data_IF_861320564498
#
_entry.id   IF_861320564498
#
_cell.length_a   1.000
_cell.length_b   1.000
_cell.length_c   1.000
_cell.angle_alpha   90.00
_cell.angle_beta   90.00
_cell.angle_gamma   90.00
#
_symmetry.space_group_name_H-M   'P 1'
#
loop_
_entity.id
_entity.type
_entity.pdbx_description
1 polymer ?
#
# COMPACT_ATOMS: atom_id res chain seq x y z
N UNK A 1 -1.31 -21.81 4.19
CA UNK A 1 -0.86 -21.22 3.97
C UNK A 1 0.56 -21.57 3.67
N UNK A 2 0.69 -21.28 2.41
CA UNK A 2 2.19 -21.36 1.85
C UNK A 2 3.17 -20.15 1.61
N UNK A 3 4.39 -20.31 1.90
CA UNK A 3 5.41 -19.18 1.58
C UNK A 3 5.60 -18.44 0.80
N UNK A 4 4.55 -18.86 -0.83
CA UNK A 4 4.17 -18.13 -1.68
C UNK A 4 3.42 -17.25 -1.48
N UNK A 5 2.14 -17.98 -0.90
CA UNK A 5 1.17 -16.71 -0.86
C UNK A 5 1.48 -15.77 0.59
N UNK A 6 2.40 -15.71 1.17
CA UNK A 6 3.07 -14.82 1.97
C UNK A 6 3.76 -13.79 1.33
N UNK A 7 4.37 -14.68 0.68
CA UNK A 7 5.31 -13.34 0.16
C UNK A 7 4.52 -12.69 -1.00
N UNK A 8 3.50 -12.91 -1.89
CA UNK A 8 2.78 -12.20 -2.93
C UNK A 8 1.69 -11.18 -1.88
N UNK A 9 1.15 -11.43 -0.51
CA UNK A 9 0.53 -10.72 0.34
C UNK A 9 1.43 -9.76 0.75
N UNK A 10 2.74 -10.02 1.11
CA UNK A 10 3.71 -9.09 1.57
C UNK A 10 4.03 -8.09 0.35
N UNK A 11 4.40 -8.67 -0.87
CA UNK A 11 4.77 -7.94 -2.89
C UNK A 11 3.14 -6.69 -2.90
N UNK A 12 2.17 -7.57 -2.42
CA UNK A 12 0.75 -6.75 -2.71
C UNK A 12 0.54 -5.44 -1.69
N UNK A 13 1.35 -5.60 -0.24
CA UNK A 13 1.37 -4.57 0.56
C UNK A 13 2.28 -3.61 0.33
N UNK A 14 3.11 -4.18 -0.17
CA UNK A 14 4.18 -3.25 -0.39
C UNK A 14 3.77 -2.09 -1.57
N UNK A 15 3.61 -2.91 -2.66
CA UNK A 15 2.73 -2.02 -3.87
C UNK A 15 1.83 -1.08 -3.73
N UNK A 16 0.40 -1.59 -2.95
CA UNK A 16 -0.10 -0.45 -2.77
C UNK A 16 0.63 1.24 -1.59
N UNK A 17 1.21 1.05 -1.29
CA UNK A 17 2.27 1.79 -0.27
C UNK A 17 3.14 2.49 -1.47
N UNK A 18 3.74 1.96 -2.17
CA UNK A 18 4.88 2.89 -3.14
C UNK A 18 3.71 3.18 -4.13
N UNK A 19 2.67 3.02 -4.57
CA UNK A 19 1.44 3.51 -5.59
C UNK A 19 1.04 4.78 -4.46
N UNK A 20 0.95 4.90 -3.66
CA UNK A 20 0.39 6.08 -2.47
C UNK A 20 1.82 6.84 -2.65
N UNK A 21 2.81 6.65 -2.18
CA UNK A 21 4.06 7.60 -2.50
C UNK A 21 4.20 8.15 -3.28
N UNK A 22 3.93 7.14 -4.35
CA UNK A 22 4.02 7.78 -5.99
C UNK A 22 3.29 8.90 -6.01
N UNK A 23 1.98 8.66 -6.38
CA UNK A 23 0.94 9.46 -6.29
C UNK A 23 1.35 11.06 -5.60
N UNK A 24 0.97 10.61 -4.27
CA UNK A 24 1.52 11.87 -3.74
C UNK A 24 3.02 12.64 -4.11
N UNK A 25 3.78 11.83 -4.55
CA UNK A 25 5.30 12.51 -5.25
C UNK A 25 4.72 13.02 -6.58
N UNK A 26 3.93 12.93 -7.28
CA UNK A 26 3.22 13.36 -8.87
C UNK A 26 1.94 14.56 -8.43
N UNK A 27 1.64 14.31 -7.53
CA UNK A 27 0.67 15.44 -6.90
C UNK A 27 1.58 16.58 -6.64
N UNK A 28 2.53 16.96 -5.90
CA UNK A 28 3.65 17.47 -5.18
C UNK A 28 3.47 18.47 -6.70
N UNK A 29 3.92 18.57 -7.56
CA UNK A 29 4.66 19.12 -8.83
C UNK A 29 6.32 19.21 -8.47
N UNK A 30 6.65 19.03 -7.59
CA UNK A 30 8.41 18.83 -7.42
C UNK A 30 8.78 17.83 -8.14
N UNK A 31 10.27 18.12 -8.05
CA UNK A 31 11.20 17.46 -8.81
C UNK A 31 11.29 15.99 -7.81
N UNK A 32 11.85 14.87 -7.83
CA UNK A 32 11.94 14.39 -6.78
C UNK A 32 13.13 14.08 -6.21
N UNK A 33 12.99 14.04 -4.65
CA UNK A 33 13.37 14.19 -3.77
C UNK A 33 13.64 12.99 -2.86
N UNK A 34 14.22 11.97 -2.98
CA UNK A 34 14.83 11.00 -2.16
C UNK A 34 14.81 11.30 -0.85
N UNK A 35 14.85 12.17 -0.36
CA UNK A 35 14.99 12.45 1.54
C UNK A 35 13.22 12.27 1.85
N UNK A 36 12.80 13.32 1.07
CA UNK A 36 11.08 13.34 1.38
C UNK A 36 10.69 11.61 0.84
N UNK A 37 10.59 11.00 -0.39
CA UNK A 37 9.84 9.62 -0.22
C UNK A 37 10.48 8.85 0.84
N UNK A 38 11.73 9.12 1.71
CA UNK A 38 11.82 7.77 2.26
C UNK A 38 11.05 7.54 3.12
N UNK A 39 10.44 8.81 3.93
CA UNK A 39 9.12 8.54 5.17
C UNK A 39 8.24 7.69 4.50
N UNK A 40 7.56 7.24 3.22
CA UNK A 40 6.66 7.00 2.55
C UNK A 40 7.29 5.38 2.39
N UNK A 41 8.40 5.36 2.04
CA UNK A 41 8.88 4.40 1.84
C UNK A 41 8.91 3.35 3.64
N UNK A 42 9.20 3.98 4.00
CA UNK A 42 9.09 3.36 5.56
C UNK A 42 7.79 3.12 6.13
N UNK A 43 6.87 4.06 5.67
CA UNK A 43 5.31 3.76 6.15
C UNK A 43 4.96 2.41 5.35
N UNK A 44 5.71 2.20 3.95
CA UNK A 44 5.26 1.23 3.20
C UNK A 44 5.95 -0.38 4.02
N UNK A 45 6.97 -0.37 4.51
CA UNK A 45 7.62 -1.23 4.77
C UNK A 45 6.88 -1.73 6.35
N UNK A 46 6.67 -0.61 6.98
CA UNK A 46 5.58 -0.97 8.46
C UNK A 46 4.10 -1.54 8.24
N UNK A 47 3.34 -0.61 7.07
CA UNK A 47 2.48 -1.40 6.74
C UNK A 47 2.57 -3.40 5.96
N UNK A 48 3.62 -3.48 5.25
CA UNK A 48 3.61 -4.45 4.85
C UNK A 48 4.19 -5.61 6.12
N UNK A 49 4.54 -5.68 7.40
CA UNK A 49 4.93 -6.15 8.31
C UNK A 49 3.95 -6.52 9.09
N UNK A 50 2.83 -5.19 9.19
CA UNK A 50 1.45 -5.44 10.24
C UNK A 50 1.15 -6.44 9.05
N UNK A 51 0.67 -6.20 8.21
CA UNK A 51 -0.43 -7.25 7.43
C UNK A 51 0.44 -8.57 7.48
N UNK A 52 1.71 -8.57 7.04
CA UNK A 52 2.61 -9.93 7.69
C UNK A 52 1.98 -10.57 8.99
N UNK A 53 2.47 -10.16 9.38
CA UNK A 53 2.03 -10.50 11.06
C UNK A 53 1.21 -10.73 11.68
N UNK A 54 -0.22 -9.85 11.02
CA UNK A 54 -1.42 -9.73 11.55
C UNK A 54 -2.19 -11.23 10.80
N UNK A 55 -1.98 -11.59 9.49
CA UNK A 55 -1.99 -12.48 8.66
C UNK A 55 -1.63 -13.96 9.31
N UNK A 56 -0.20 -13.51 9.85
CA UNK A 56 0.64 -14.77 10.14
C UNK A 56 -0.10 -15.59 11.28
N UNK A 57 -0.64 -14.49 12.32
CA UNK A 57 -0.80 -14.99 13.52
C UNK A 57 -2.56 -15.72 13.60
N UNK A 58 -3.28 -14.73 12.72
CA UNK A 58 -4.82 -15.24 12.09
C UNK A 58 -5.34 -16.45 11.77
N UNK A 59 -4.09 -17.31 11.62
CA UNK A 59 -4.62 -18.76 11.28
C UNK A 59 -5.52 -18.90 10.44
N UNK A 60 -5.49 -18.04 9.30
CA UNK A 60 -6.23 -17.83 8.25
C UNK A 60 -6.84 -19.10 7.18
N UNK A 61 -7.68 -19.44 6.91
CA UNK A 61 -8.06 -20.28 6.17
C UNK A 61 -7.04 -19.87 4.96
N UNK A 62 -7.29 -21.09 3.37
CA UNK A 62 -6.85 -19.99 2.18
C UNK A 62 -6.67 -18.73 1.76
N UNK A 63 -5.91 -18.41 1.46
CA UNK A 63 -5.43 -17.10 1.03
C UNK A 63 -6.47 -17.13 0.12
N UNK A 64 -7.35 -16.24 0.18
CA UNK A 64 -8.16 -15.89 -1.49
C UNK A 64 -7.61 -14.89 -1.39
N UNK A 65 -7.98 -14.21 -3.48
CA UNK A 65 -7.90 -13.45 -4.19
C UNK A 65 -8.19 -12.15 -3.20
N UNK A 66 -9.31 -11.61 -2.63
CA UNK A 66 -9.87 -10.36 -1.45
C UNK A 66 -8.50 -10.05 -0.83
N UNK A 67 -8.11 -11.32 0.13
CA UNK A 67 -7.03 -10.25 0.97
C UNK A 67 -5.85 -10.18 0.38
N UNK A 68 -5.50 -10.34 -0.58
CA UNK A 68 -4.11 -10.03 -2.05
C UNK A 68 -4.66 -7.95 -1.63
N UNK A 69 -6.03 -8.22 -2.24
CA UNK A 69 -6.87 -6.44 -2.22
C UNK A 69 -6.58 -5.70 -1.01
N UNK A 70 -7.34 -6.67 0.06
CA UNK A 70 -6.89 -5.97 1.27
C UNK A 70 -5.17 -5.77 1.87
N UNK A 71 -4.64 -6.22 1.71
CA UNK A 71 -2.82 -5.99 1.55
C UNK A 71 -2.66 -4.58 0.83
N UNK A 72 -2.87 -5.00 -0.18
CA UNK A 72 -2.76 -3.84 -1.26
C UNK A 72 -3.64 -1.99 -0.56
N UNK A 73 -4.77 -2.59 -0.25
CA UNK A 73 -5.64 -1.02 0.09
C UNK A 73 -4.78 -0.72 1.43
N UNK A 74 -4.72 -1.57 2.61
CA UNK A 74 -3.82 -1.61 4.10
C UNK A 74 -2.45 -1.00 3.68
N UNK A 75 -1.86 -1.00 2.92
CA UNK A 75 -0.50 -0.80 2.11
C UNK A 75 -0.75 0.51 1.89
N UNK A 76 -1.07 1.26 0.66
CA UNK A 76 -1.70 2.56 0.22
C UNK A 76 -2.55 3.34 1.46
N UNK A 77 -3.29 2.94 2.48
CA UNK A 77 -3.72 3.74 3.06
C UNK A 77 -5.00 4.42 2.58
N UNK A 78 -5.99 3.10 2.99
CA UNK A 78 -7.70 3.67 2.36
C UNK A 78 -8.04 5.13 2.07
N UNK A 79 -7.72 5.98 3.03
CA UNK A 79 -7.84 7.43 2.95
C UNK A 79 -7.59 8.19 2.53
N UNK A 80 -5.95 7.79 2.72
CA UNK A 80 -4.89 8.66 1.62
C UNK A 80 -4.56 8.33 -0.26
N UNK A 81 -5.31 7.29 -0.35
CA UNK A 81 -5.80 7.06 -1.56
C UNK A 81 -6.56 7.06 -2.19
N UNK A 82 -7.73 7.08 -1.10
CA UNK A 82 -9.14 8.05 -1.35
C UNK A 82 -9.25 9.05 -1.84
N UNK A 83 -8.59 10.09 -1.10
CA UNK A 83 -8.71 11.42 -0.84
C UNK A 83 -7.79 11.65 -2.35
N UNK A 84 -6.73 10.91 -2.60
CA UNK A 84 -6.20 11.56 -3.55
C UNK A 84 -6.73 11.20 -5.33
N UNK A 85 -7.80 10.06 -4.84
CA UNK A 85 -8.46 9.95 -6.49
C UNK A 85 -9.84 10.66 -6.63
N UNK A 86 -10.41 10.74 -5.42
CA UNK A 86 -11.34 11.84 -5.38
C UNK A 86 -10.95 13.54 -5.89
N UNK A 87 -9.72 13.66 -5.50
CA UNK A 87 -8.81 15.04 -5.87
C UNK A 87 -8.40 14.88 -6.99
N UNK A 88 -8.43 13.94 -7.77
CA UNK A 88 -7.86 14.19 -9.36
C UNK A 88 -9.49 13.70 -10.19
N UNK A 89 -10.49 13.60 -9.58
CA UNK A 89 -11.57 13.33 -10.01
C UNK A 89 -12.54 14.67 -10.07
N UNK A 90 -12.27 15.46 -9.42
CA UNK A 90 -12.51 16.84 -9.24
C UNK A 90 -11.49 18.00 -9.75
N UNK A 91 -10.70 17.96 -10.55
CA UNK A 91 -9.69 19.02 -10.76
C UNK A 91 -10.54 18.71 -12.68
N UNK A 92 -11.67 18.35 -13.31
CA UNK A 92 -12.36 18.56 -14.45
C UNK A 92 -13.56 19.41 -14.41
N UNK A 93 -13.73 20.27 -13.14
CA UNK A 93 -14.65 21.58 -13.19
C UNK A 93 -13.89 22.63 -13.53
#
# INVERSE_FOLDING_TARGET
MTDIELLLLLASAIFGALLSAGLGWAESGSPFDARKFWPSLVRAAISAVVVFVGTSYAHVGPITAIIYIFAFLTGMGIDAGGNRIAGAIRIKE
#
